data_IF_774231721455
#
_entry.id   IF_774231721455
#
_cell.length_a   1.000
_cell.length_b   1.000
_cell.length_c   1.000
_cell.angle_alpha   90.00
_cell.angle_beta   90.00
_cell.angle_gamma   90.00
#
_symmetry.space_group_name_H-M   'P 1'
#
loop_
_entity.id
_entity.type
_entity.pdbx_description
1 polymer ?
#
# COMPACT_ATOMS: atom_id res chain seq x y z
N UNK A 1 -27.09 -28.60 -7.65
CA UNK A 1 -26.64 -27.55 -6.78
C UNK A 1 -25.33 -27.64 -7.08
N UNK A 2 -24.83 -28.67 -6.97
CA UNK A 2 -22.98 -28.76 -7.29
C UNK A 2 -22.48 -27.53 -8.38
N UNK A 3 -23.06 -27.35 -9.55
CA UNK A 3 -22.33 -26.49 -10.65
C UNK A 3 -22.52 -25.01 -9.98
N UNK A 4 -23.03 -24.67 -8.99
CA UNK A 4 -23.39 -23.13 -8.50
C UNK A 4 -22.30 -22.74 -7.40
N UNK A 5 -21.97 -23.95 -6.73
CA UNK A 5 -20.81 -23.96 -5.56
C UNK A 5 -19.56 -24.00 -6.65
N UNK A 6 -18.94 -24.69 -7.84
CA UNK A 6 -18.03 -24.78 -8.63
C UNK A 6 -17.77 -22.89 -9.02
N UNK A 7 -18.82 -22.74 -9.64
CA UNK A 7 -18.78 -20.78 -10.09
C UNK A 7 -17.98 -19.70 -9.10
N UNK A 8 -18.62 -20.08 -7.77
CA UNK A 8 -18.58 -19.05 -6.62
C UNK A 8 -17.18 -19.56 -6.57
N UNK A 9 -16.93 -20.22 -5.89
CA UNK A 9 -15.61 -20.90 -6.14
C UNK A 9 -14.25 -20.01 -6.70
N UNK A 10 -14.51 -20.11 -8.17
CA UNK A 10 -13.87 -19.94 -9.61
C UNK A 10 -13.85 -18.19 -9.57
N UNK A 11 -15.23 -17.71 -9.02
CA UNK A 11 -15.04 -16.37 -8.79
C UNK A 11 -14.55 -15.59 -7.65
N UNK A 12 -14.50 -16.39 -6.47
CA UNK A 12 -13.79 -15.82 -5.30
C UNK A 12 -12.05 -16.04 -5.35
N UNK A 13 -11.62 -17.17 -6.51
CA UNK A 13 -10.25 -17.22 -6.56
C UNK A 13 -10.00 -16.01 -7.16
N UNK A 14 -10.54 -16.09 -8.60
CA UNK A 14 -10.31 -14.83 -9.76
C UNK A 14 -10.39 -13.53 -8.97
N UNK A 15 -10.76 -13.32 -7.65
CA UNK A 15 -11.27 -12.19 -7.14
C UNK A 15 -9.59 -12.10 -6.12
N UNK A 16 -9.92 -13.15 -4.92
CA UNK A 16 -8.21 -13.70 -4.14
C UNK A 16 -7.56 -13.18 -5.08
N UNK A 17 -6.72 -13.36 -6.16
CA UNK A 17 -5.95 -13.28 -7.26
C UNK A 17 -5.64 -11.71 -7.71
N UNK A 18 -6.88 -10.98 -8.46
CA UNK A 18 -6.69 -9.94 -8.27
C UNK A 18 -6.17 -9.03 -7.57
N UNK A 19 -6.82 -8.82 -6.08
CA UNK A 19 -6.79 -8.34 -4.73
C UNK A 19 -5.30 -8.29 -4.17
N UNK A 20 -5.03 -9.53 -4.27
CA UNK A 20 -3.41 -10.41 -4.18
C UNK A 20 -1.99 -9.29 -5.05
N UNK A 21 -2.38 -9.62 -6.32
CA UNK A 21 -1.64 -8.93 -7.25
C UNK A 21 -1.53 -7.15 -7.20
N UNK A 22 -2.54 -6.59 -7.01
CA UNK A 22 -2.54 -5.32 -6.18
C UNK A 22 -2.16 -5.18 -5.01
N UNK A 23 -2.52 -5.67 -4.18
CA UNK A 23 -1.72 -5.85 -2.71
C UNK A 23 -0.02 -5.52 -3.19
N UNK A 24 0.07 -7.27 -3.71
CA UNK A 24 2.22 -6.86 -4.17
C UNK A 24 2.46 -5.94 -5.10
N UNK A 25 1.71 -5.34 -6.20
CA UNK A 25 1.79 -4.25 -6.71
C UNK A 25 2.28 -2.65 -5.63
N UNK A 26 1.05 -2.60 -4.88
CA UNK A 26 1.12 -1.68 -3.90
C UNK A 26 2.72 -1.62 -3.32
N UNK A 27 3.15 -2.83 -2.71
CA UNK A 27 4.09 -3.29 -1.99
C UNK A 27 5.58 -2.66 -2.73
N UNK A 28 5.44 -2.97 -4.37
CA UNK A 28 6.40 -2.93 -4.74
C UNK A 28 6.75 -1.47 -5.32
N UNK A 29 6.08 -0.87 -5.76
CA UNK A 29 5.87 0.68 -6.14
C UNK A 29 6.23 1.81 -4.93
N UNK A 30 5.95 1.15 -3.57
CA UNK A 30 6.13 1.63 -2.16
C UNK A 30 8.32 1.25 -1.67
N UNK A 31 8.39 0.28 -2.33
CA UNK A 31 9.71 -0.16 -2.32
C UNK A 31 10.82 0.43 -2.87
N UNK A 32 9.85 0.62 -4.50
CA UNK A 32 10.78 1.16 -5.62
C UNK A 32 10.51 3.02 -4.84
N UNK A 33 9.78 3.75 -4.35
CA UNK A 33 10.39 5.07 -3.79
C UNK A 33 11.53 5.24 -2.93
N UNK A 34 11.15 4.23 -1.88
CA UNK A 34 11.95 4.06 -0.98
C UNK A 34 13.41 3.48 -1.32
N UNK A 35 13.70 2.88 -1.87
CA UNK A 35 14.99 2.92 -2.90
C UNK A 35 15.60 3.85 -3.21
N UNK A 36 14.38 4.26 -4.82
CA UNK A 36 15.28 5.59 -5.24
C UNK A 36 15.34 6.80 -4.29
N UNK A 37 14.57 7.62 -3.34
CA UNK A 37 15.79 8.15 -2.37
C UNK A 37 16.53 7.89 -1.68
N UNK A 38 16.55 6.64 -0.93
CA UNK A 38 17.98 5.95 -0.63
C UNK A 38 19.14 6.20 -1.64
N UNK A 39 18.87 5.94 -3.02
CA UNK A 39 19.62 6.07 -3.95
C UNK A 39 20.64 7.77 -3.85
N UNK A 40 19.04 8.62 -3.87
CA UNK A 40 19.41 9.98 -4.40
C UNK A 40 19.98 10.60 -3.09
N UNK A 41 19.92 10.47 -1.85
CA UNK A 41 20.13 10.87 -0.45
C UNK A 41 21.52 11.61 -0.58
N UNK A 42 22.67 11.15 -1.46
CA UNK A 42 24.31 11.38 -1.46
C UNK A 42 24.10 12.58 -2.11
N UNK A 43 23.44 12.51 -3.51
CA UNK A 43 23.26 13.48 -4.58
C UNK A 43 22.62 14.65 -4.05
N UNK A 44 21.48 14.53 -2.80
CA UNK A 44 20.68 15.99 -2.79
C UNK A 44 21.89 16.07 -1.62
N UNK A 45 22.14 15.79 -0.91
CA UNK A 45 23.22 16.51 0.30
C UNK A 45 23.94 17.00 -0.26
N UNK A 46 25.12 16.40 -1.64
CA UNK A 46 25.92 17.51 -2.15
C UNK A 46 25.30 18.53 -3.03
N UNK A 47 24.82 18.76 -3.62
CA UNK A 47 23.65 19.04 -4.54
C UNK A 47 23.14 20.81 -3.94
N UNK A 48 22.70 20.52 -2.94
CA UNK A 48 22.08 21.37 -1.78
C UNK A 48 23.35 21.86 -0.52
N UNK A 49 24.04 21.01 -0.31
CA UNK A 49 24.95 21.27 0.98
C UNK A 49 24.37 21.57 1.79
N UNK A 50 23.35 20.58 2.47
CA UNK A 50 22.69 19.98 3.46
C UNK A 50 23.19 19.22 4.36
N UNK A 51 23.63 19.04 5.70
CA UNK A 51 24.17 18.44 6.37
C UNK A 51 23.32 16.99 7.01
N UNK A 52 23.49 16.35 7.80
CA UNK A 52 23.42 14.96 7.64
C UNK A 52 21.96 14.61 8.35
N UNK A 53 21.89 15.81 9.35
CA UNK A 53 21.01 15.64 10.30
C UNK A 53 19.22 16.17 9.47
N UNK A 54 19.43 17.19 8.10
CA UNK A 54 18.69 17.69 7.92
C UNK A 54 17.77 16.44 6.68
N UNK A 55 18.89 15.58 6.22
CA UNK A 55 18.45 14.64 5.49
C UNK A 55 17.56 13.45 6.11
N UNK A 56 18.05 13.55 7.17
CA UNK A 56 17.65 12.15 8.25
C UNK A 56 16.06 12.99 8.66
N UNK A 57 15.61 14.11 9.17
CA UNK A 57 14.27 14.82 9.74
C UNK A 57 13.58 14.57 7.95
N UNK A 58 14.16 14.87 6.97
CA UNK A 58 13.44 14.97 5.59
C UNK A 58 12.76 13.16 5.33
N UNK A 59 13.97 11.73 5.34
CA UNK A 59 13.67 10.71 5.09
C UNK A 59 12.54 10.26 6.39
N UNK A 60 12.97 10.79 7.61
CA UNK A 60 11.94 10.29 8.91
C UNK A 60 10.84 11.00 8.91
N UNK A 61 10.54 11.53 8.57
CA UNK A 61 9.32 12.76 8.28
C UNK A 61 8.73 12.01 7.02
N UNK A 62 8.63 11.32 6.48
CA UNK A 62 8.55 10.82 4.71
C UNK A 62 7.55 9.46 4.98
N UNK A 63 8.98 9.00 5.95
CA UNK A 63 8.46 7.45 6.49
C UNK A 63 7.56 6.69 7.75
N UNK A 64 7.31 8.35 8.36
CA UNK A 64 6.50 8.84 9.54
C UNK A 64 4.99 8.68 8.85
N UNK A 65 4.80 9.76 7.51
CA UNK A 65 4.01 9.66 6.98
C UNK A 65 3.35 8.60 6.44
N UNK A 66 4.08 7.61 5.87
CA UNK A 66 3.73 6.31 5.38
C UNK A 66 2.76 5.58 6.11
N UNK A 67 3.84 5.74 7.71
CA UNK A 67 3.25 4.51 8.49
C UNK A 67 1.77 5.14 9.13
N UNK A 68 1.47 6.84 8.85
CA UNK A 68 0.24 6.84 9.49
C UNK A 68 -0.84 6.60 8.28
N UNK A 69 -0.16 6.87 7.14
CA UNK A 69 -1.05 6.29 5.74
C UNK A 69 -1.46 5.11 5.89
N UNK A 70 -0.80 4.08 6.48
CA UNK A 70 -1.03 2.54 6.34
C UNK A 70 -1.80 2.71 7.55
N UNK A 71 -1.85 3.06 8.64
CA UNK A 71 -2.79 2.99 9.61
C UNK A 71 -3.89 3.56 9.40
N UNK A 72 -3.96 4.54 8.81
CA UNK A 72 -5.67 5.23 8.56
C UNK A 72 -5.98 4.19 7.34
N UNK A 73 -5.48 3.95 6.33
CA UNK A 73 -6.28 2.81 5.44
C UNK A 73 -6.21 1.55 5.70
N UNK A 74 -5.96 0.98 6.85
CA UNK A 74 -6.18 -0.23 7.32
C UNK A 74 -7.63 0.01 8.45
N UNK A 75 -7.48 1.15 9.50
CA UNK A 75 -8.46 1.58 9.67
C UNK A 75 -10.13 1.77 8.74
N UNK A 76 -9.80 2.71 8.02
CA UNK A 76 -10.82 2.88 6.81
C UNK A 76 -11.40 1.86 6.16
N UNK A 77 -10.34 0.50 6.06
CA UNK A 77 -11.11 -0.57 5.13
C UNK A 77 -11.69 -1.65 6.37
N UNK A 78 -10.94 -1.61 7.40
CA UNK A 78 -12.06 -2.09 8.42
C UNK A 78 -13.40 -1.63 8.24
N UNK A 79 -13.58 -0.09 8.49
CA UNK A 79 -15.04 0.21 8.31
C UNK A 79 -15.94 0.26 7.22
N UNK A 80 -15.10 -0.11 6.43
CA UNK A 80 -15.83 0.03 4.67
C UNK A 80 -16.32 -1.08 3.96
N UNK A 81 -15.22 -2.05 4.20
CA UNK A 81 -14.74 -3.32 3.52
C UNK A 81 -15.58 -4.63 3.99
N UNK A 82 -16.73 -4.87 4.91
CA UNK A 82 -17.57 -5.61 4.61
C UNK A 82 -19.49 -5.20 4.85
N UNK A 83 -19.36 -3.94 5.17
CA UNK A 83 -20.96 -3.47 5.50
C UNK A 83 -21.82 -2.87 4.17
N UNK A 84 -21.05 -2.27 3.00
CA UNK A 84 -21.63 -1.69 1.84
C UNK A 84 -21.90 -3.49 1.10
N UNK A 85 -21.11 -3.88 0.75
CA UNK A 85 -21.71 -5.03 0.08
C UNK A 85 -22.40 -6.19 0.42
N UNK A 86 -22.76 -6.12 1.68
CA UNK A 86 -24.34 -6.84 2.30
C UNK A 86 -25.56 -5.74 2.17
N UNK A 87 -25.40 -4.23 2.51
CA UNK A 87 -26.63 -3.31 1.89
C UNK A 87 -26.90 -3.21 0.75
N UNK A 88 -26.03 -3.45 -0.23
CA UNK A 88 -26.04 -3.50 -1.76
C UNK A 88 -26.29 -4.84 -2.10
N UNK A 89 -26.13 -6.14 -1.61
CA UNK A 89 -26.44 -7.34 -2.18
C UNK A 89 -27.84 -7.62 -1.52
N UNK A 90 -28.82 -6.87 -0.66
CA UNK A 90 -30.15 -7.35 -0.42
C UNK A 90 -30.90 -5.78 -1.25
#
# INVERSE_FOLDING_TARGET
MSAVMSSSAAQARRHIVFTATLAALAGLMFGLDVGVISGAQQFIQRDFAIDDRAIEHIVSSMMLGAALGAALAAWLSGHFGRKRSLIFSA
#
